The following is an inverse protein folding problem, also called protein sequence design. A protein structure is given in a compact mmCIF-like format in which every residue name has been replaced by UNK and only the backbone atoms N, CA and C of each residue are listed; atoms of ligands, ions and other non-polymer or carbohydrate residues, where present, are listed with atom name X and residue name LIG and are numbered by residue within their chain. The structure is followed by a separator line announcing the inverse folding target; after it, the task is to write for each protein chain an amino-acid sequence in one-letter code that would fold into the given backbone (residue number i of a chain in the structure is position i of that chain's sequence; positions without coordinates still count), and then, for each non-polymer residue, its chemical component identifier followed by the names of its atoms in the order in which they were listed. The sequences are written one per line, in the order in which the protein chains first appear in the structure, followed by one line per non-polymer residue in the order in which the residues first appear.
data_IF_593076196615
#
_entry.id   IF_593076196615
#
_cell.length_a   1.000
_cell.length_b   1.000
_cell.length_c   1.000
_cell.angle_alpha   90.00
_cell.angle_beta   90.00
_cell.angle_gamma   90.00
#
_symmetry.space_group_name_H-M   'P 1'
#
loop_
_entity.id
_entity.type
_entity.pdbx_description
1 polymer ?
#
# COMPACT_ATOMS: atom_id res chain seq x y z
N UNK A 1 -6.44 16.55 -42.95
CA UNK A 1 -7.20 16.90 -41.30
C UNK A 1 -6.82 16.06 -40.41
N UNK A 2 -5.75 16.28 -39.56
CA UNK A 2 -5.13 15.40 -38.46
C UNK A 2 -5.99 15.92 -36.99
N UNK A 3 -6.21 14.89 -36.59
CA UNK A 3 -6.39 15.13 -34.70
C UNK A 3 -5.43 15.33 -33.94
N UNK A 4 -5.23 16.53 -32.96
CA UNK A 4 -3.84 16.47 -32.45
C UNK A 4 -4.09 15.30 -30.95
N UNK A 5 -3.38 14.88 -30.64
CA UNK A 5 -3.46 13.80 -29.36
C UNK A 5 -4.16 14.64 -27.78
N UNK A 6 -5.16 13.62 -27.20
CA UNK A 6 -4.91 13.87 -25.79
C UNK A 6 -4.60 12.88 -25.33
N UNK A 7 -3.62 12.84 -24.93
CA UNK A 7 -2.09 11.79 -24.02
C UNK A 7 -2.46 12.65 -22.87
N UNK A 8 -3.57 11.63 -22.12
CA UNK A 8 -3.97 11.84 -20.55
C UNK A 8 -2.53 11.32 -19.78
N UNK A 9 -2.23 12.36 -19.42
CA UNK A 9 -0.91 12.86 -18.59
C UNK A 9 -1.88 12.86 -17.37
N UNK A 10 -1.89 11.71 -16.90
CA UNK A 10 -2.21 11.55 -15.40
C UNK A 10 -1.12 11.62 -14.53
N UNK A 11 -1.07 12.32 -13.54
CA UNK A 11 0.56 11.75 -12.55
C UNK A 11 0.34 9.82 -11.77
N UNK A 12 0.16 9.47 -12.09
CA UNK A 12 0.67 8.17 -11.75
C UNK A 12 2.01 8.11 -11.08
N UNK A 13 1.89 9.03 -10.03
CA UNK A 13 3.21 8.65 -9.01
C UNK A 13 3.36 7.60 -8.94
N UNK A 14 3.51 6.89 -9.75
CA UNK A 14 4.77 5.97 -9.05
C UNK A 14 5.61 5.69 -8.13
N UNK A 15 5.12 5.02 -7.09
CA UNK A 15 6.40 4.64 -6.39
C UNK A 15 7.88 4.30 -7.12
N UNK A 16 8.73 5.10 -7.23
CA UNK A 16 9.87 4.95 -7.65
C UNK A 16 10.24 3.38 -7.26
N UNK A 17 10.29 2.67 -8.17
CA UNK A 17 10.45 1.20 -7.40
C UNK A 17 12.20 1.10 -7.69
N UNK A 18 12.53 1.86 -8.31
CA UNK A 18 14.16 1.58 -8.54
C UNK A 18 14.68 2.09 -6.46
N UNK A 19 13.44 2.82 -5.95
CA UNK A 19 14.01 2.70 -4.44
C UNK A 19 13.78 1.67 -3.70
N UNK A 20 12.76 0.73 -4.13
CA UNK A 20 12.26 0.05 -3.46
C UNK A 20 13.27 -1.16 -3.72
N UNK A 21 14.27 -1.20 -4.25
CA UNK A 21 15.54 -2.53 -4.60
C UNK A 21 16.53 -1.86 -3.23
N UNK A 22 16.11 -1.25 -2.45
CA UNK A 22 16.69 -0.77 -1.12
C UNK A 22 16.42 -1.22 0.21
N UNK A 23 15.01 -1.84 0.10
CA UNK A 23 14.06 -2.63 1.43
C UNK A 23 14.41 -3.84 1.04
N UNK A 24 15.40 -4.32 2.62
CA UNK A 24 15.62 -5.84 2.93
C UNK A 24 14.87 -6.68 3.00
N UNK A 25 13.19 -6.47 3.47
CA UNK A 25 12.15 -7.37 4.05
C UNK A 25 10.85 -7.13 2.84
N UNK A 26 10.86 -6.19 1.57
CA UNK A 26 9.87 -6.02 0.80
C UNK A 26 10.48 -7.13 -0.24
N UNK A 27 9.62 -8.17 -0.70
CA UNK A 27 9.88 -9.04 -2.03
C UNK A 27 9.70 -8.45 -3.07
N UNK A 28 8.12 -8.23 -2.94
CA UNK A 28 7.60 -7.14 -4.14
C UNK A 28 7.00 -6.23 -3.66
N UNK A 29 6.30 -5.82 -4.57
CA UNK A 29 4.81 -4.70 -4.11
C UNK A 29 4.09 -4.68 -6.14
N UNK A 30 2.93 -3.96 -5.55
CA UNK A 30 1.99 -3.49 -7.27
C UNK A 30 1.40 -3.19 -5.98
N UNK A 31 0.77 -1.85 -6.61
CA UNK A 31 -0.68 -1.03 -6.76
C UNK A 31 -1.40 -1.90 -7.22
N UNK A 32 -2.71 -1.43 -6.57
CA UNK A 32 -4.65 -1.70 -6.68
C UNK A 32 -5.05 -0.46 -6.69
N UNK A 33 -5.13 0.03 -8.21
CA UNK A 33 -6.05 1.32 -7.68
C UNK A 33 -4.82 2.34 -7.22
N UNK A 34 -5.37 3.72 -7.22
CA UNK A 34 -4.36 5.13 -7.36
C UNK A 34 -3.89 5.29 -5.61
N UNK A 35 -4.73 4.40 -4.99
CA UNK A 35 -4.54 4.99 -3.30
C UNK A 35 -3.92 3.83 -2.93
N UNK A 36 -4.05 2.58 -2.83
CA UNK A 36 -3.36 1.26 -2.12
C UNK A 36 -2.41 0.83 -2.99
N UNK A 37 -1.75 0.22 -2.05
CA UNK A 37 -0.79 -1.24 -2.48
C UNK A 37 -0.21 -2.31 -1.75
N UNK A 38 -0.15 -3.48 -2.35
CA UNK A 38 0.08 -4.30 -1.73
C UNK A 38 1.58 -5.13 -2.25
N UNK A 39 1.92 -5.48 -0.53
CA UNK A 39 3.69 -5.95 -0.26
C UNK A 39 3.47 -7.08 -0.38
N UNK A 40 3.90 -7.87 -0.53
CA UNK A 40 4.73 -9.57 -0.14
C UNK A 40 6.00 -8.78 0.29
N UNK A 41 6.02 -9.15 1.77
CA UNK A 41 7.55 -9.23 2.36
C UNK A 41 8.20 -10.45 2.46
N UNK A 42 9.52 -10.73 2.93
CA UNK A 42 10.55 -12.08 2.38
C UNK A 42 9.95 -13.11 2.93
N UNK A 43 9.58 -12.74 3.97
CA UNK A 43 8.47 -13.57 5.36
C UNK A 43 7.36 -14.21 5.03
N UNK A 44 7.01 -13.90 3.54
CA UNK A 44 5.39 -14.51 2.85
C UNK A 44 4.44 -14.01 3.21
N UNK A 45 4.33 -12.62 4.31
CA UNK A 45 3.39 -12.33 4.15
C UNK A 45 2.92 -11.39 3.30
N UNK A 46 1.47 -11.17 3.29
CA UNK A 46 0.85 -9.55 2.56
C UNK A 46 0.49 -8.85 2.79
N UNK A 47 0.46 -7.61 2.75
CA UNK A 47 0.36 -6.74 3.42
C UNK A 47 -0.33 -5.37 2.43
N UNK A 48 -1.48 -5.00 2.47
CA UNK A 48 -2.48 -4.29 1.53
C UNK A 48 -2.10 -2.89 2.37
N UNK A 49 -1.96 -2.43 1.89
CA UNK A 49 -2.06 0.03 2.15
C UNK A 49 -2.86 0.54 1.24
N UNK A 50 -3.36 1.00 2.23
CA UNK A 50 -4.28 1.96 1.72
C UNK A 50 -3.46 3.53 2.20
N UNK A 51 -4.35 4.53 1.85
CA UNK A 51 -4.07 5.90 1.83
C UNK A 51 -5.18 6.56 1.67
N UNK A 52 -6.22 6.93 2.65
CA UNK A 52 -7.52 7.32 3.11
C UNK A 52 -7.04 8.48 3.54
N UNK A 53 -8.32 9.72 2.35
CA UNK A 53 -8.21 11.16 3.04
C UNK A 53 -9.09 11.28 4.09
N UNK A 54 -8.26 11.89 4.86
CA UNK A 54 -8.70 12.34 6.40
C UNK A 54 -9.48 13.38 6.04
N UNK A 55 -10.78 13.94 6.14
CA UNK A 55 -11.30 15.01 5.85
C UNK A 55 -11.15 15.86 6.90
N UNK A 56 -10.72 15.58 8.20
CA UNK A 56 -11.18 16.40 9.91
C UNK A 56 -9.71 17.19 9.83
N UNK A 57 -8.63 16.33 9.13
CA UNK A 57 -7.42 16.75 9.70
C UNK A 57 -6.62 17.09 7.77
N UNK A 58 -7.41 16.93 6.95
CA UNK A 58 -6.45 17.58 5.88
C UNK A 58 -5.42 17.11 4.92
N UNK A 59 -5.65 15.56 5.71
CA UNK A 59 -4.27 14.95 5.09
C UNK A 59 -4.75 13.46 4.75
N UNK A 60 -3.69 12.68 4.32
CA UNK A 60 -4.04 11.28 3.89
C UNK A 60 -3.42 10.68 5.15
N UNK A 61 -3.92 9.57 5.45
CA UNK A 61 -3.79 8.67 6.88
C UNK A 61 -3.33 7.04 5.72
N UNK A 62 -2.55 6.41 6.60
CA UNK A 62 -1.79 4.90 5.97
C UNK A 62 -3.03 4.19 6.92
N UNK A 63 -3.65 3.23 6.51
CA UNK A 63 -4.29 1.65 7.15
C UNK A 63 -4.17 0.70 6.50
N UNK A 64 -3.65 -0.76 7.29
CA UNK A 64 -3.11 -1.23 7.08
C UNK A 64 -3.49 -2.52 6.98
N UNK A 65 -3.68 -3.58 6.18
CA UNK A 65 -4.63 -5.00 6.64
C UNK A 65 -3.41 -6.10 5.99
N UNK A 66 -3.52 -7.34 6.68
CA UNK A 66 -2.73 -8.67 6.49
C UNK A 66 -3.95 -9.59 6.43
N UNK A 67 -3.05 -9.85 4.75
CA UNK A 67 -3.61 -11.32 4.22
C UNK A 67 -3.84 -12.46 5.44
N UNK A 68 -5.01 -12.59 5.79
CA UNK A 68 -5.45 -13.66 6.83
C UNK A 68 -6.67 -14.63 6.47
N UNK A 69 -6.30 -16.02 7.15
CA UNK A 69 -7.63 -17.02 6.65
C UNK A 69 -8.49 -17.29 7.72
N UNK A 70 -9.63 -16.85 7.25
CA UNK A 70 -10.43 -17.54 8.40
C UNK A 70 -11.84 -18.67 7.83
N UNK A 71 -11.66 -19.65 8.63
CA UNK A 71 -12.88 -20.44 9.11
C UNK A 71 -14.00 -20.18 8.54
N UNK A 72 -14.85 -19.99 7.96
CA UNK A 72 -16.12 -20.10 7.62
C UNK A 72 -17.16 -21.18 7.24
N UNK A 73 -17.85 -21.78 8.05
CA UNK A 73 -19.29 -23.39 7.63
C UNK A 73 -18.25 -24.88 6.63
N UNK A 74 -16.72 -24.99 7.60
CA UNK A 74 -16.07 -25.71 7.34
C UNK A 74 -15.46 -25.04 5.91
N UNK A 75 -15.25 -23.97 5.15
CA UNK A 75 -14.77 -23.46 4.49
C UNK A 75 -13.25 -22.39 4.83
N UNK A 76 -12.04 -22.52 4.65
CA UNK A 76 -10.99 -21.54 4.37
C UNK A 76 -11.36 -20.53 3.59
N UNK A 77 -11.65 -19.49 4.02
CA UNK A 77 -11.26 -17.83 3.46
C UNK A 77 -10.43 -17.11 3.45
N UNK A 78 -9.64 -16.46 2.47
CA UNK A 78 -8.81 -15.84 2.56
C UNK A 78 -9.12 -14.18 2.41
N UNK A 79 -9.22 -13.31 3.77
CA UNK A 79 -9.34 -12.40 3.85
C UNK A 79 -8.20 -11.01 4.10
N UNK A 80 -8.61 -9.81 3.79
CA UNK A 80 -8.04 -8.43 4.10
C UNK A 80 -8.29 -8.20 5.82
N UNK A 81 -7.64 -8.51 6.53
CA UNK A 81 -8.08 -8.20 8.20
C UNK A 81 -7.29 -6.86 8.45
N UNK A 82 -7.59 -5.77 8.93
CA UNK A 82 -7.14 -4.73 9.47
C UNK A 82 -6.36 -5.54 10.62
N UNK A 83 -5.34 -4.58 10.47
CA UNK A 83 -3.67 -5.04 11.49
C UNK A 83 -3.42 -3.52 11.87
N UNK A 84 -3.23 -3.58 13.43
CA UNK A 84 -2.61 -2.45 14.38
C UNK A 84 -0.94 -2.59 13.82
N UNK A 85 -0.37 -3.81 13.78
CA UNK A 85 0.53 -4.17 13.57
C UNK A 85 2.21 -2.95 13.25
N UNK A 86 1.29 -1.54 12.88
CA UNK A 86 2.44 -0.70 11.83
C UNK A 86 1.98 0.51 11.95
N UNK A 87 2.58 1.56 12.37
CA UNK A 87 2.30 2.78 12.73
C UNK A 87 1.24 3.25 11.53
N UNK A 88 0.60 4.39 11.54
CA UNK A 88 0.15 5.31 10.52
C UNK A 88 0.65 6.09 10.42
N UNK A 89 0.52 6.14 9.01
CA UNK A 89 2.07 7.58 7.88
C UNK A 89 1.16 8.23 7.94
N UNK A 90 1.32 9.73 7.61
CA UNK A 90 0.50 10.40 7.26
C UNK A 90 0.51 11.86 6.13
N UNK A 91 0.73 12.17 5.48
CA UNK A 91 0.99 13.23 4.60
C UNK A 91 0.10 13.75 3.85
N UNK A 92 0.25 14.99 2.61
CA UNK A 92 -0.89 15.99 2.13
C UNK A 92 -1.08 15.18 0.86
N UNK A 93 0.01 14.14 0.49
CA UNK A 93 -0.83 13.46 -0.65
C UNK A 93 -0.83 12.12 -0.75
N UNK A 94 -1.61 11.45 -1.22
CA UNK A 94 -1.51 9.64 -1.05
C UNK A 94 -0.61 9.33 -1.44
N UNK A 95 0.35 9.33 -2.49
CA UNK A 95 1.51 9.03 -2.86
C UNK A 95 2.78 9.12 -1.52
N UNK A 96 3.36 9.99 -1.28
CA UNK A 96 3.79 10.34 0.24
C UNK A 96 3.39 9.48 1.04
N UNK A 97 2.26 9.59 1.32
CA UNK A 97 1.59 8.56 2.39
C UNK A 97 1.69 7.31 2.33
N UNK A 98 1.66 6.64 0.92
CA UNK A 98 2.13 5.28 0.78
C UNK A 98 3.47 4.91 0.53
N UNK A 99 4.23 5.69 0.56
CA UNK A 99 5.82 5.42 0.29
C UNK A 99 5.92 5.57 1.60
N UNK A 100 5.83 6.53 2.74
CA UNK A 100 5.79 6.70 4.19
C UNK A 100 5.66 5.17 4.65
N UNK A 101 4.30 4.59 4.32
CA UNK A 101 3.83 3.57 4.97
C UNK A 101 4.25 2.04 4.66
N UNK A 102 4.80 2.04 3.17
CA UNK A 102 5.88 1.14 2.45
C UNK A 102 7.38 1.12 3.42
N UNK A 103 7.80 1.95 4.28
CA UNK A 103 9.15 2.17 5.36
C UNK A 103 8.62 1.82 6.29
N UNK A 104 7.45 2.40 6.48
CA UNK A 104 7.05 1.78 8.41
C UNK A 104 6.90 -0.02 8.06
N UNK A 105 6.85 -0.48 6.88
CA UNK A 105 6.33 -2.14 6.73
C UNK A 105 8.12 -2.40 6.48
N UNK A 106 8.70 -2.26 5.97
CA UNK A 106 9.89 -2.78 6.00
C UNK A 106 10.96 -2.48 7.56
N UNK A 107 10.65 -1.42 8.14
CA UNK A 107 11.37 -0.92 9.25
C UNK A 107 11.24 -2.22 10.18
N UNK A 108 9.81 -2.73 10.36
CA UNK A 108 9.05 -3.09 11.41
C UNK A 108 8.85 -4.84 11.29
N UNK A 109 9.71 -5.46 11.97
CA UNK A 109 9.88 -6.85 12.09
C UNK A 109 8.76 -7.40 13.22
N UNK A 110 7.66 -7.91 12.77
CA UNK A 110 6.60 -8.58 13.15
C UNK A 110 7.32 -10.20 13.60
N UNK A 111 7.66 -10.77 14.79
CA UNK A 111 7.41 -12.05 15.12
C UNK A 111 6.23 -12.36 15.84
#
# INVERSE_FOLDING_TARGET
MSAPAGQSSGPASALDWEELSALDRIASAYAIGDHSVVLETTDGREIRITALYDRARDRYVSEYEKRSSVKSGGHDLRVWAQTPAYKQCTADDAASCLEAAVFEVDRINIY
#
